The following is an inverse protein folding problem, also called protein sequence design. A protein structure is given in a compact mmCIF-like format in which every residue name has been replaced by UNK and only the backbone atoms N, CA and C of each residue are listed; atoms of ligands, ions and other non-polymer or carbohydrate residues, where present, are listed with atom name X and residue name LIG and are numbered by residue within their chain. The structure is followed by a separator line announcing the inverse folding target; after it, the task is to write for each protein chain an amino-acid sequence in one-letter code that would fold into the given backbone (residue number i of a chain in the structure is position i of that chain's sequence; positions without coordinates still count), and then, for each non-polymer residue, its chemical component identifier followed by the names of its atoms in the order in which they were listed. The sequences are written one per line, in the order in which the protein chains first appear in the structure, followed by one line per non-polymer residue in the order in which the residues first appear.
data_IF_181231559801
#
_entry.id   IF_181231559801
#
_cell.length_a   1.000
_cell.length_b   1.000
_cell.length_c   1.000
_cell.angle_alpha   90.00
_cell.angle_beta   90.00
_cell.angle_gamma   90.00
#
_symmetry.space_group_name_H-M   'P 1'
#
loop_
_entity.id
_entity.type
_entity.pdbx_description
1 polymer ?
#
# COMPACT_ATOMS: atom_id res chain seq x y z
N UNK A 1 11.65 -4.04 26.90
CA UNK A 1 10.72 -3.12 26.09
C UNK A 1 8.99 -3.92 25.59
N UNK A 2 8.20 -4.05 26.09
CA UNK A 2 6.81 -4.68 25.79
C UNK A 2 6.73 -4.21 24.20
N UNK A 3 6.43 -4.71 23.25
CA UNK A 3 6.10 -4.82 21.86
C UNK A 3 4.48 -5.10 21.74
N UNK A 4 3.62 -3.94 22.16
CA UNK A 4 2.29 -3.90 21.94
C UNK A 4 1.55 -4.19 20.07
N UNK A 5 1.73 -5.12 19.52
CA UNK A 5 1.12 -5.11 18.32
C UNK A 5 -0.77 -5.30 18.61
N UNK A 6 -0.99 -4.45 17.54
CA UNK A 6 -2.19 -4.32 17.23
C UNK A 6 -2.81 -4.55 15.76
N UNK A 7 -3.39 -5.40 15.68
CA UNK A 7 -3.86 -5.77 14.54
C UNK A 7 -5.14 -5.13 14.17
N UNK A 8 -5.09 -3.89 13.10
CA UNK A 8 -6.31 -3.29 12.13
C UNK A 8 -6.23 -3.80 11.18
N UNK A 9 -7.84 -4.27 11.01
CA UNK A 9 -8.27 -4.47 9.32
C UNK A 9 -8.63 -3.21 8.95
N UNK A 10 -8.29 -2.95 7.58
CA UNK A 10 -8.34 -1.33 6.42
C UNK A 10 -9.67 -2.29 5.59
N UNK A 11 -10.88 -2.15 6.13
CA UNK A 11 -12.15 -1.90 4.98
C UNK A 11 -11.66 -0.91 4.49
N UNK A 12 -11.33 -1.08 2.96
CA UNK A 12 -11.54 -0.39 1.71
C UNK A 12 -12.67 -1.02 1.58
N UNK A 13 -13.51 0.20 1.46
CA UNK A 13 -15.09 0.79 1.12
C UNK A 13 -14.63 1.10 -0.52
N UNK A 14 -14.93 0.43 -1.33
CA UNK A 14 -14.96 0.69 -2.55
C UNK A 14 -16.56 0.95 -2.91
N UNK A 15 -17.01 1.97 -2.78
CA UNK A 15 -18.40 2.77 -3.48
C UNK A 15 -18.79 2.81 -4.82
N UNK A 16 -19.58 1.74 -5.48
CA UNK A 16 -19.59 1.82 -6.79
C UNK A 16 -20.86 2.58 -7.38
N UNK A 17 -21.12 2.77 -8.87
CA UNK A 17 -21.96 4.08 -8.83
C UNK A 17 -23.33 3.20 -8.94
N UNK A 18 -23.43 2.53 -8.24
CA UNK A 18 -24.93 1.86 -8.35
C UNK A 18 -25.36 1.45 -6.81
N UNK A 19 -24.05 1.60 -5.91
CA UNK A 19 -24.37 1.72 -4.42
C UNK A 19 -23.86 -0.32 -3.97
N UNK A 20 -23.40 -0.94 -4.70
CA UNK A 20 -23.32 -2.05 -4.29
C UNK A 20 -21.62 -1.72 -3.06
N UNK A 21 -21.70 -2.71 -2.33
CA UNK A 21 -20.56 -2.69 -1.50
C UNK A 21 -19.87 -4.08 -1.34
N UNK A 22 -18.77 -4.11 -2.20
CA UNK A 22 -18.42 -5.53 -2.07
C UNK A 22 -16.89 -5.43 -0.84
N UNK A 23 -17.22 -6.44 0.07
CA UNK A 23 -16.50 -6.93 1.04
C UNK A 23 -15.26 -7.71 1.21
N UNK A 24 -14.62 -8.20 -0.22
CA UNK A 24 -13.79 -9.86 -0.48
C UNK A 24 -12.71 -9.10 0.38
N UNK A 25 -11.84 -8.56 -0.06
CA UNK A 25 -10.31 -7.90 0.16
C UNK A 25 -10.54 -6.66 1.52
N UNK A 26 -9.94 -7.63 2.33
CA UNK A 26 -9.90 -6.86 3.64
C UNK A 26 -8.27 -6.68 4.15
N UNK A 27 -7.41 -5.38 3.71
CA UNK A 27 -5.80 -5.58 3.98
C UNK A 27 -5.60 -5.44 5.73
N UNK A 28 -4.86 -6.13 6.25
CA UNK A 28 -4.72 -6.30 7.75
C UNK A 28 -3.28 -5.51 7.83
N UNK A 29 -3.33 -4.05 8.24
CA UNK A 29 -2.19 -3.42 8.83
C UNK A 29 -2.00 -3.68 10.09
N UNK A 30 -0.57 -5.05 10.35
CA UNK A 30 -0.43 -4.42 11.57
C UNK A 30 0.83 -3.55 12.24
N UNK A 31 0.42 -2.79 13.58
CA UNK A 31 1.32 -1.31 13.84
C UNK A 31 2.32 -2.04 14.92
N UNK A 32 3.32 -1.53 14.97
CA UNK A 32 4.51 -1.50 15.71
C UNK A 32 4.43 -0.50 16.26
N UNK A 33 4.89 0.13 17.70
CA UNK A 33 5.10 1.35 17.88
C UNK A 33 3.99 2.76 17.79
N UNK A 34 4.87 3.69 18.13
CA UNK A 34 3.45 4.81 17.89
C UNK A 34 2.19 4.42 19.19
N UNK A 35 1.89 5.96 19.73
CA UNK A 35 0.76 6.10 20.58
C UNK A 35 -0.59 5.77 19.99
N UNK A 36 -1.74 6.18 20.65
CA UNK A 36 -3.03 5.69 19.76
C UNK A 36 -3.50 6.80 19.26
N UNK A 37 -3.08 8.03 19.45
CA UNK A 37 -3.31 9.74 18.81
C UNK A 37 -3.03 9.56 17.39
N UNK A 38 -1.20 9.33 17.24
CA UNK A 38 -0.30 9.13 16.08
C UNK A 38 -0.60 8.00 15.05
N UNK A 39 -1.46 7.28 16.01
CA UNK A 39 -1.84 5.63 14.85
C UNK A 39 -2.92 5.95 14.48
N UNK A 40 -4.12 6.44 14.91
CA UNK A 40 -5.26 7.04 14.08
C UNK A 40 -4.95 8.30 13.05
N UNK A 41 -4.00 8.99 13.42
CA UNK A 41 -3.48 9.96 12.53
C UNK A 41 -2.84 9.35 11.35
N UNK A 42 -2.36 8.43 11.29
CA UNK A 42 -0.97 8.07 10.52
C UNK A 42 -2.45 6.78 9.50
N UNK A 43 -2.89 6.30 10.04
CA UNK A 43 -4.16 5.23 10.05
C UNK A 43 -5.26 5.85 8.68
N UNK A 44 -5.54 7.00 9.33
CA UNK A 44 -6.63 8.15 8.50
C UNK A 44 -5.59 8.29 7.05
N UNK A 45 -4.58 8.46 6.81
CA UNK A 45 -3.75 8.45 5.92
C UNK A 45 -3.85 7.52 4.59
N UNK A 46 -3.10 6.35 6.00
CA UNK A 46 -2.78 4.68 5.11
C UNK A 46 -4.25 4.62 4.29
N UNK A 47 -5.11 4.69 5.02
CA UNK A 47 -6.69 4.31 4.60
C UNK A 47 -6.68 5.36 2.97
N UNK A 48 -6.64 6.35 3.06
CA UNK A 48 -6.43 7.23 2.07
C UNK A 48 -5.81 6.85 1.13
N UNK A 49 -4.45 6.75 1.18
CA UNK A 49 -3.42 5.93 0.19
C UNK A 49 -3.65 4.79 -0.16
N UNK A 50 -4.14 4.00 0.00
CA UNK A 50 -4.48 2.59 -0.24
C UNK A 50 -6.05 2.60 -1.17
N UNK A 51 -6.77 3.44 -0.99
CA UNK A 51 -8.08 3.86 -1.85
C UNK A 51 -7.81 4.51 -2.68
N UNK A 52 -6.56 5.72 -2.79
CA UNK A 52 -6.12 6.15 -3.80
C UNK A 52 -5.52 5.16 -4.97
N UNK A 53 -4.76 4.06 -4.22
CA UNK A 53 -4.04 3.18 -5.57
C UNK A 53 -5.45 2.58 -6.00
N UNK A 54 -5.53 1.46 -5.07
CA UNK A 54 -6.38 0.32 -5.19
C UNK A 54 -7.79 0.68 -6.44
N UNK A 55 -7.97 2.43 -6.63
CA UNK A 55 -9.20 2.70 -7.60
C UNK A 55 -8.66 2.18 -8.80
N UNK A 56 -7.60 2.22 -9.27
CA UNK A 56 -6.50 2.32 -10.16
C UNK A 56 -6.42 1.13 -11.07
N UNK A 57 -6.29 0.29 -10.10
CA UNK A 57 -6.01 -1.33 -10.78
C UNK A 57 -7.06 -1.83 -10.55
N UNK A 58 -8.42 -1.54 -10.80
CA UNK A 58 -9.84 -2.39 -11.24
C UNK A 58 -9.94 -3.69 -10.54
N UNK A 59 -10.14 -3.58 -9.63
CA UNK A 59 -10.59 -4.88 -8.98
C UNK A 59 -12.01 -4.48 -9.28
N UNK A 60 -12.18 -5.31 -10.37
CA UNK A 60 -13.98 -5.39 -11.15
C UNK A 60 -14.19 -6.77 -11.01
N UNK A 61 -15.61 -6.49 -10.52
CA UNK A 61 -15.82 -7.97 -10.30
C UNK A 61 -15.61 -9.06 -9.76
N UNK A 62 -16.28 -9.47 -8.18
CA UNK A 62 -16.26 -11.37 -8.26
C UNK A 62 -17.39 -11.83 -9.05
N UNK A 63 -17.56 -12.34 -9.99
CA UNK A 63 -17.85 -13.66 -10.90
C UNK A 63 -17.41 -14.33 -10.92
N UNK A 64 -16.69 -15.33 -10.24
CA UNK A 64 -16.28 -16.71 -10.86
C UNK A 64 -15.92 -17.33 -9.00
N UNK A 65 -16.92 -18.25 -8.53
CA UNK A 65 -16.50 -19.33 -7.67
C UNK A 65 -15.24 -20.31 -8.27
N UNK A 66 -14.33 -19.73 -7.74
CA UNK A 66 -13.29 -21.01 -7.58
C UNK A 66 -12.35 -20.63 -6.31
N UNK A 67 -12.25 -21.34 -5.59
CA UNK A 67 -10.61 -21.59 -4.67
C UNK A 67 -9.36 -21.44 -5.38
N UNK A 68 -9.23 -20.52 -5.75
CA UNK A 68 -7.49 -20.50 -6.71
C UNK A 68 -7.49 -18.82 -6.34
N UNK A 69 -6.31 -18.61 -5.22
CA UNK A 69 -5.26 -17.27 -4.65
C UNK A 69 -6.06 -15.87 -6.12
N UNK A 70 -6.81 -15.46 -5.90
CA UNK A 70 -7.29 -14.08 -6.08
C UNK A 70 -5.89 -13.47 -5.04
N UNK A 71 -5.16 -12.66 -5.88
CA UNK A 71 -4.03 -11.91 -5.20
C UNK A 71 -4.92 -11.18 -3.96
N UNK A 72 -4.54 -11.51 -2.45
CA UNK A 72 -4.63 -10.92 -1.52
C UNK A 72 -3.66 -9.45 -1.55
N UNK A 73 -4.42 -8.70 -1.76
CA UNK A 73 -3.60 -7.48 -1.63
C UNK A 73 -2.61 -7.62 -0.13
N UNK A 74 -1.32 -7.79 -0.39
CA UNK A 74 -0.08 -8.31 0.73
C UNK A 74 -1.02 -6.84 2.13
N UNK A 75 -0.89 -8.07 3.40
CA UNK A 75 -1.06 -7.90 4.53
C UNK A 75 0.68 -7.17 5.24
N UNK A 76 0.90 -5.82 5.58
CA UNK A 76 1.87 -5.38 5.85
C UNK A 76 2.01 -5.03 7.12
N UNK A 77 2.68 -4.33 8.02
CA UNK A 77 3.37 -4.01 9.17
C UNK A 77 3.93 -2.78 9.11
N UNK A 78 3.32 -1.54 9.90
CA UNK A 78 3.62 -0.31 10.18
C UNK A 78 4.15 -0.45 11.49
N UNK A 79 6.18 0.25 11.15
CA UNK A 79 6.61 1.02 12.22
C UNK A 79 6.53 2.37 12.38
N UNK A 80 5.86 2.54 13.20
CA UNK A 80 5.59 4.23 13.27
C UNK A 80 6.49 4.37 14.81
N UNK A 81 7.17 5.97 14.32
CA UNK A 81 8.28 6.43 15.02
C UNK A 81 7.63 7.70 15.86
N UNK A 82 8.21 7.91 16.85
CA UNK A 82 7.65 9.51 17.23
C UNK A 82 8.83 10.55 16.33
N UNK A 83 7.83 11.67 15.87
CA UNK A 83 8.44 13.15 15.43
C UNK A 83 8.59 12.69 14.14
N UNK A 84 9.28 13.01 13.56
CA UNK A 84 10.07 13.51 12.05
C UNK A 84 10.93 12.49 11.83
N UNK A 85 11.30 12.31 10.12
CA UNK A 85 12.42 11.29 9.65
C UNK A 85 12.24 11.00 8.34
N UNK A 86 13.17 10.19 8.07
CA UNK A 86 12.88 9.61 6.51
C UNK A 86 12.04 8.38 6.32
N UNK A 87 11.06 8.00 5.38
CA UNK A 87 10.20 6.86 5.74
C UNK A 87 10.51 6.19 4.92
N UNK A 88 10.45 4.80 4.73
CA UNK A 88 10.96 4.02 3.95
C UNK A 88 10.28 2.69 4.26
N UNK A 89 9.64 1.34 2.91
CA UNK A 89 9.73 0.62 2.95
C UNK A 89 10.92 -0.55 2.57
N UNK A 90 10.64 -1.64 3.31
CA UNK A 90 11.71 -2.75 3.70
C UNK A 90 10.70 -4.02 3.26
N UNK A 91 11.30 -4.57 2.05
CA UNK A 91 11.17 -5.84 2.19
C UNK A 91 9.63 -6.02 1.33
N UNK A 92 8.92 -4.85 0.85
CA UNK A 92 7.76 -4.88 0.50
C UNK A 92 6.62 -5.09 1.19
N UNK A 93 7.11 -5.46 3.00
CA UNK A 93 5.68 -6.35 3.96
C UNK A 93 6.08 -5.21 4.72
N UNK A 94 6.52 -4.38 5.13
CA UNK A 94 7.20 -3.60 6.19
C UNK A 94 6.94 -1.99 5.68
N UNK A 95 6.34 -1.02 6.28
CA UNK A 95 7.11 0.44 6.10
C UNK A 95 6.74 1.29 7.34
N UNK A 96 8.05 1.83 7.18
CA UNK A 96 8.56 2.97 8.84
C UNK A 96 8.09 3.99 8.37
N UNK A 97 6.87 4.21 8.68
CA UNK A 97 6.23 5.72 9.52
C UNK A 97 6.81 6.58 10.24
N UNK A 98 6.89 8.15 9.87
CA UNK A 98 7.19 8.74 11.62
C UNK A 98 5.55 9.17 11.98
N UNK A 99 5.48 9.59 12.76
CA UNK A 99 4.09 10.19 14.05
C UNK A 99 3.51 11.53 12.53
N UNK A 100 4.49 12.32 12.37
CA UNK A 100 4.52 13.36 11.25
C UNK A 100 4.80 13.23 10.02
N UNK A 101 4.68 12.36 9.60
CA UNK A 101 4.73 11.78 8.16
C UNK A 101 3.30 12.92 7.61
N UNK A 102 3.77 13.08 6.19
CA UNK A 102 2.81 13.77 5.52
C UNK A 102 1.92 12.63 4.94
N UNK A 103 0.76 13.49 4.44
CA UNK A 103 -0.49 12.67 3.34
C UNK A 103 0.66 12.08 2.13
N UNK A 104 1.52 12.67 1.81
CA UNK A 104 2.15 12.38 0.27
C UNK A 104 3.68 11.94 0.71
N UNK A 105 3.95 11.71 1.49
CA UNK A 105 4.64 10.60 2.38
C UNK A 105 4.52 9.33 2.09
N UNK A 106 3.40 9.14 2.73
CA UNK A 106 2.29 8.17 3.36
C UNK A 106 2.06 7.60 1.91
N UNK A 107 1.20 8.09 0.67
CA UNK A 107 0.99 7.85 -0.72
C UNK A 107 1.88 6.91 -1.48
N UNK A 108 3.36 8.03 -1.32
CA UNK A 108 4.40 6.94 -1.72
C UNK A 108 4.92 6.10 -1.53
N UNK A 109 5.23 6.30 0.29
CA UNK A 109 5.71 4.72 0.79
C UNK A 109 4.69 3.27 0.37
N UNK A 110 2.64 3.64 0.70
CA UNK A 110 2.49 2.43 0.02
C UNK A 110 2.33 2.36 -1.26
N UNK A 111 2.67 3.29 -2.22
CA UNK A 111 3.19 2.75 -3.59
C UNK A 111 4.55 1.78 -3.32
N UNK A 112 5.39 2.02 -3.00
CA UNK A 112 5.95 0.79 -2.74
C UNK A 112 5.62 -0.40 -2.23
N UNK A 113 5.02 -0.68 -0.92
CA UNK A 113 4.21 -1.43 -0.70
C UNK A 113 3.37 -2.32 -1.70
N UNK A 114 2.65 -1.85 -2.56
CA UNK A 114 1.96 -2.50 -3.49
C UNK A 114 3.09 -2.84 -4.80
N UNK A 115 4.20 -2.37 -4.52
CA UNK A 115 5.45 -2.94 -6.06
C UNK A 115 6.08 -1.79 -6.70
N UNK A 116 5.63 -0.80 -6.57
CA UNK A 116 6.29 0.07 -7.51
C UNK A 116 7.41 0.90 -6.86
N UNK A 117 8.52 1.09 -7.87
CA UNK A 117 10.20 1.44 -7.32
C UNK A 117 10.14 2.93 -7.56
N UNK A 118 10.80 3.32 -6.86
CA UNK A 118 11.23 5.12 -6.77
C UNK A 118 11.80 5.20 -8.38
N UNK A 119 11.57 6.37 -8.97
CA UNK A 119 11.45 7.13 -10.14
C UNK A 119 12.51 7.87 -9.76
N UNK A 120 13.00 8.45 -8.76
CA UNK A 120 14.07 9.16 -8.45
C UNK A 120 15.67 8.48 -8.65
N UNK A 121 16.46 9.24 -9.03
CA UNK A 121 17.99 8.50 -9.84
C UNK A 121 18.87 8.93 -8.76
N UNK A 122 19.39 8.26 -7.52
CA UNK A 122 19.57 8.57 -6.79
C UNK A 122 21.98 9.33 -7.33
N UNK A 123 22.20 8.51 -8.08
CA UNK A 123 23.10 9.11 -8.94
C UNK A 123 23.82 10.22 -9.69
N UNK A 124 22.29 10.80 -9.80
CA UNK A 124 22.11 12.25 -11.31
C UNK A 124 21.30 13.31 -9.72
N UNK A 125 20.38 13.00 -8.45
CA UNK A 125 19.73 13.59 -7.88
C UNK A 125 18.82 14.34 -8.67
N UNK A 126 17.89 13.57 -9.79
CA UNK A 126 17.05 14.05 -10.42
C UNK A 126 15.60 12.95 -10.56
N UNK A 127 14.74 13.25 -11.03
CA UNK A 127 13.56 12.20 -11.51
C UNK A 127 13.99 11.60 -13.22
N UNK A 128 13.63 10.66 -12.92
CA UNK A 128 13.58 10.01 -14.58
C UNK A 128 12.77 11.21 -15.39
N UNK A 129 13.54 11.23 -16.47
CA UNK A 129 13.24 12.17 -17.59
C UNK A 129 11.20 11.22 -17.96
N UNK A 130 10.79 12.48 -17.94
CA UNK A 130 8.99 12.26 -18.25
C UNK A 130 8.08 12.71 -17.01
N UNK A 131 9.36 12.29 -15.58
CA UNK A 131 8.39 11.90 -14.37
C UNK A 131 8.70 12.90 -13.14
N UNK A 132 8.47 14.20 -13.66
CA UNK A 132 9.39 15.08 -12.67
C UNK A 132 8.29 15.28 -11.34
N UNK A 133 7.12 14.56 -11.47
CA UNK A 133 5.95 15.54 -10.63
C UNK A 133 5.53 14.17 -9.83
N UNK A 134 5.92 12.77 -10.42
CA UNK A 134 5.74 12.18 -9.81
C UNK A 134 5.69 11.51 -8.57
N UNK A 135 4.43 11.03 -7.57
CA UNK A 135 4.71 10.88 -6.10
C UNK A 135 5.82 9.61 -5.97
N UNK A 136 5.96 8.49 -6.68
CA UNK A 136 7.69 8.08 -6.97
C UNK A 136 8.81 8.66 -7.38
N UNK A 137 8.62 9.63 -7.46
CA UNK A 137 9.95 10.94 -7.30
C UNK A 137 10.20 11.54 -6.55
N UNK A 138 9.81 12.60 -6.03
CA UNK A 138 9.31 13.60 -5.27
C UNK A 138 8.91 13.91 -3.65
N UNK A 139 7.58 12.84 -4.09
CA UNK A 139 6.61 12.84 -3.02
C UNK A 139 5.65 13.87 -3.44
N UNK A 140 5.53 14.57 -4.77
CA UNK A 140 4.84 15.77 -5.42
C UNK A 140 2.97 15.45 -5.27
N UNK A 141 2.87 14.49 -5.72
CA UNK A 141 1.62 14.26 -6.45
C UNK A 141 1.79 13.28 -7.16
N UNK A 142 0.03 12.63 -7.58
CA UNK A 142 -0.39 11.29 -7.61
C UNK A 142 -0.47 11.88 -9.32
N UNK A 143 0.86 10.75 -10.83
CA UNK A 143 0.61 11.35 -11.88
C UNK A 143 0.02 9.97 -12.66
N UNK A 144 -0.61 10.15 -13.92
CA UNK A 144 -0.70 9.16 -14.33
C UNK A 144 0.10 8.14 -15.14
N UNK A 145 1.45 8.57 -14.98
CA UNK A 145 2.70 7.54 -14.65
C UNK A 145 2.63 6.83 -13.32
N UNK A 146 2.37 7.13 -12.50
CA UNK A 146 2.19 6.17 -11.21
C UNK A 146 0.83 5.47 -11.37
N UNK A 147 -0.33 5.78 -11.36
CA UNK A 147 -1.68 5.11 -11.87
C UNK A 147 -0.87 3.91 -13.21
N UNK A 148 -0.64 4.34 -13.94
CA UNK A 148 0.12 3.61 -15.08
C UNK A 148 1.09 2.13 -14.42
N UNK A 149 1.76 2.64 -14.40
CA UNK A 149 2.92 1.82 -13.23
C UNK A 149 2.26 0.99 -12.27
N UNK A 150 1.18 1.24 -11.98
CA UNK A 150 0.52 -0.19 -10.47
C UNK A 150 -0.50 -0.71 -11.42
N UNK A 151 -1.22 -0.09 -12.60
CA UNK A 151 -2.07 -0.68 -13.37
C UNK A 151 -1.09 -2.20 -14.07
N UNK A 152 -0.10 -1.65 -14.55
CA UNK A 152 1.07 -2.92 -15.49
C UNK A 152 1.49 -3.42 -14.57
N UNK A 153 2.28 -3.41 -13.16
CA UNK A 153 2.19 -4.35 -12.21
C UNK A 153 1.28 -5.28 -11.86
N UNK A 154 -0.02 -4.88 -11.78
CA UNK A 154 -0.96 -5.72 -11.71
C UNK A 154 -1.48 -6.56 -12.68
N UNK A 155 -1.19 -5.95 -13.70
CA UNK A 155 -1.39 -7.29 -14.98
C UNK A 155 -0.10 -7.70 -15.16
N UNK A 156 0.74 -7.78 -15.12
CA UNK A 156 1.95 -8.67 -15.41
C UNK A 156 1.69 -9.49 -14.21
N UNK A 157 1.37 -9.10 -13.14
CA UNK A 157 1.18 -10.36 -12.28
C UNK A 157 0.17 -11.26 -12.43
N UNK A 158 -1.36 -10.49 -13.15
CA UNK A 158 -2.32 -11.05 -13.21
C UNK A 158 -1.84 -12.49 -14.37
N UNK A 159 -1.30 -12.10 -15.32
CA UNK A 159 0.06 -13.22 -16.22
C UNK A 159 0.66 -14.27 -15.72
N UNK A 160 1.53 -13.86 -14.48
CA UNK A 160 2.28 -14.95 -14.24
C UNK A 160 1.21 -15.74 -13.29
N UNK A 161 1.06 -17.22 -13.96
CA UNK A 161 0.40 -17.96 -13.35
C UNK A 161 0.60 -18.45 -12.15
N UNK A 162 -0.64 -18.20 -10.88
CA UNK A 162 -0.45 -18.16 -10.28
C UNK A 162 0.26 -19.95 -9.70
N UNK A 163 1.19 -19.87 -9.11
CA UNK A 163 1.87 -21.28 -8.54
C UNK A 163 0.64 -22.04 -7.49
N UNK A 164 0.01 -23.26 -7.76
CA UNK A 164 -0.60 -23.72 -6.81
C UNK A 164 -0.19 -23.93 -5.63
N UNK A 165 1.41 -23.61 -5.09
CA UNK A 165 1.67 -23.75 -3.73
C UNK A 165 1.68 -22.14 -3.23
N UNK A 166 1.41 -20.91 -4.19
CA UNK A 166 1.94 -19.37 -4.35
C UNK A 166 1.43 -18.53 -3.73
N UNK A 167 0.05 -19.10 -2.59
CA UNK A 167 -0.15 -18.52 -1.82
C UNK A 167 0.94 -17.88 -0.95
N UNK A 168 1.55 -16.95 -1.21
CA UNK A 168 2.67 -16.11 -0.27
C UNK A 168 1.81 -15.18 0.77
N UNK A 169 2.47 -16.54 1.97
CA UNK A 169 1.49 -16.07 3.61
C UNK A 169 2.05 -14.73 3.88
N UNK A 170 1.02 -13.78 3.40
CA UNK A 170 1.19 -12.49 4.41
C UNK A 170 1.76 -12.58 5.54
N UNK A 171 1.66 -11.19 6.28
CA UNK A 171 2.42 -10.81 7.42
C UNK A 171 0.88 -11.24 8.51
N UNK A 172 1.58 -12.74 8.89
CA UNK A 172 0.32 -13.30 9.76
C UNK A 172 -0.06 -11.79 11.09
N UNK A 173 -0.59 -10.80 11.31
CA UNK A 173 -0.76 -10.01 12.03
C UNK A 173 -0.75 -11.16 13.26
N UNK A 174 0.47 -11.49 14.27
CA UNK A 174 -0.18 -12.21 15.57
C UNK A 174 -1.23 -11.80 16.67
N UNK A 175 -2.00 -12.23 16.63
CA UNK A 175 -3.58 -11.94 17.46
C UNK A 175 -2.87 -11.62 18.71
#
# INVERSE_FOLDING_TARGET
MSRSRVSSSIKSFITYPDGLIDTSDTIDVCWLGGDQAARARVKGQIDRALTEWLKHIGHEDPIYTQKSCTRSIKDFSVELRPGSGRAFVRNFDSVVLYSNSTYRTVLHEIGHVLGLADTYIEDVWTCKEGQPDSIMCNQSTLTQDDIDGIKKLNADEKRMNPSPNGCQVGVICDK
#
